data_IF_310487729998
#
_entry.id   IF_310487729998
#
_cell.length_a   1.000
_cell.length_b   1.000
_cell.length_c   1.000
_cell.angle_alpha   90.00
_cell.angle_beta   90.00
_cell.angle_gamma   90.00
#
_symmetry.space_group_name_H-M   'P 1'
#
loop_
_entity.id
_entity.type
_entity.pdbx_description
1 polymer ?
#
# COMPACT_ATOMS: atom_id res chain seq x y z
N UNK A 1 -40.79 -6.58 3.16
CA UNK A 1 -39.40 -7.83 2.82
C UNK A 1 -38.49 -6.93 2.65
N UNK A 2 -37.26 -6.67 3.27
CA UNK A 2 -36.13 -5.87 3.08
C UNK A 2 -35.76 -6.82 1.83
N UNK A 3 -35.25 -6.05 0.79
CA UNK A 3 -34.70 -6.88 -0.36
C UNK A 3 -33.64 -5.92 -1.00
N UNK A 4 -32.37 -6.93 -1.82
CA UNK A 4 -31.33 -5.88 -2.57
C UNK A 4 -32.09 -5.22 -3.62
N UNK A 5 -31.47 -3.69 -4.31
CA UNK A 5 -32.10 -3.98 -5.46
C UNK A 5 -31.84 -4.71 -6.65
N UNK A 6 -32.63 -4.94 -7.79
CA UNK A 6 -32.08 -5.63 -8.98
C UNK A 6 -31.28 -4.98 -10.26
N UNK A 7 -30.68 -3.77 -9.57
CA UNK A 7 -29.44 -3.35 -10.49
C UNK A 7 -28.35 -3.42 -10.19
N UNK A 8 -27.23 -4.24 -11.04
CA UNK A 8 -26.45 -4.62 -10.68
C UNK A 8 -25.34 -3.44 -10.14
N UNK A 9 -24.73 -3.59 -9.20
CA UNK A 9 -23.50 -2.96 -8.79
C UNK A 9 -22.53 -3.22 -9.83
N UNK A 10 -21.04 -2.15 -9.22
CA UNK A 10 -19.96 -2.54 -9.54
C UNK A 10 -19.42 -3.99 -8.76
N UNK A 11 -18.57 -4.69 -8.97
CA UNK A 11 -17.85 -5.83 -8.56
C UNK A 11 -16.04 -5.87 -9.36
N UNK A 12 -15.39 -5.44 -7.76
CA UNK A 12 -14.16 -5.29 -7.96
C UNK A 12 -13.55 -6.66 -7.75
N UNK A 13 -13.23 -7.97 -8.09
CA UNK A 13 -12.78 -9.30 -7.43
C UNK A 13 -11.38 -9.47 -7.59
N UNK A 14 -10.98 -9.81 -6.52
CA UNK A 14 -9.40 -10.11 -6.73
C UNK A 14 -8.70 -11.12 -5.96
N UNK A 15 -8.64 -12.10 -6.65
CA UNK A 15 -8.16 -13.75 -6.45
C UNK A 15 -6.47 -13.66 -5.67
N UNK A 16 -6.08 -13.84 -5.06
CA UNK A 16 -5.02 -14.95 -4.81
C UNK A 16 -4.82 -15.98 -5.22
N UNK A 17 -4.08 -16.96 -6.43
CA UNK A 17 -3.73 -18.40 -6.61
C UNK A 17 -3.21 -19.29 -5.87
N UNK A 18 -2.53 -18.15 -4.23
CA UNK A 18 -1.86 -19.49 -3.32
C UNK A 18 -2.91 -19.38 -2.26
N UNK A 19 -3.80 -18.64 -2.13
CA UNK A 19 -4.99 -18.97 -0.82
C UNK A 19 -6.49 -18.70 -1.16
N UNK A 20 -7.47 -19.47 -0.15
CA UNK A 20 -8.77 -19.48 0.32
C UNK A 20 -9.46 -18.44 0.01
N UNK A 21 -10.37 -18.33 -1.49
CA UNK A 21 -11.31 -16.92 -1.13
C UNK A 21 -12.47 -17.17 0.09
N UNK A 22 -12.30 -16.27 1.34
CA UNK A 22 -13.35 -16.25 1.72
C UNK A 22 -13.84 -15.04 2.09
N UNK A 23 -15.43 -14.67 1.84
CA UNK A 23 -16.06 -13.58 1.61
C UNK A 23 -17.44 -13.54 2.59
N UNK A 24 -17.71 -12.41 3.19
CA UNK A 24 -19.32 -12.66 4.03
C UNK A 24 -19.49 -11.40 3.57
N UNK A 25 -21.00 -11.25 2.90
CA UNK A 25 -22.06 -9.61 3.12
C UNK A 25 -22.65 -9.77 4.34
N UNK A 26 -23.02 -8.29 5.21
CA UNK A 26 -24.04 -8.51 5.86
C UNK A 26 -25.44 -7.83 5.46
N UNK A 27 -26.55 -8.06 5.42
CA UNK A 27 -27.71 -7.07 4.89
C UNK A 27 -27.79 -6.48 6.06
N UNK A 28 -28.44 -5.04 6.04
CA UNK A 28 -28.25 -4.19 7.04
C UNK A 28 -29.20 -3.48 6.36
N UNK A 29 -30.43 -2.67 7.35
CA UNK A 29 -31.26 -1.44 7.44
C UNK A 29 -30.35 -0.47 7.12
N UNK A 30 -30.89 0.89 6.55
CA UNK A 30 -30.16 2.08 6.61
C UNK A 30 -29.32 2.96 7.42
N UNK A 31 -29.68 2.48 8.35
CA UNK A 31 -29.58 2.61 10.29
C UNK A 31 -28.84 2.04 10.70
N UNK A 32 -27.88 0.77 9.56
CA UNK A 32 -27.05 0.19 10.00
C UNK A 32 -27.19 -1.09 11.14
N UNK A 33 -28.54 -1.25 10.81
CA UNK A 33 -28.82 -2.35 12.18
C UNK A 33 -29.10 -3.83 10.74
N UNK A 34 -28.33 -5.14 11.61
CA UNK A 34 -28.40 -6.09 11.18
C UNK A 34 -29.66 -6.91 10.41
N UNK A 35 -29.97 -7.09 9.54
CA UNK A 35 -31.28 -7.96 9.17
C UNK A 35 -30.95 -9.76 8.51
N UNK A 36 -31.93 -10.38 9.15
CA UNK A 36 -31.59 -11.44 8.25
C UNK A 36 -31.94 -11.58 6.75
N UNK A 37 -31.47 -12.79 6.12
CA UNK A 37 -31.99 -12.59 4.69
C UNK A 37 -33.00 -13.57 4.84
N UNK A 38 -34.18 -13.13 4.01
CA UNK A 38 -35.34 -13.48 3.74
C UNK A 38 -34.86 -15.56 3.49
N UNK A 39 -35.97 -15.99 4.32
CA UNK A 39 -35.97 -17.65 4.29
C UNK A 39 -36.34 -18.09 2.77
N UNK A 40 -35.31 -18.98 2.47
CA UNK A 40 -35.39 -19.55 0.99
C UNK A 40 -34.34 -18.81 -0.05
N UNK A 41 -33.67 -17.55 0.39
CA UNK A 41 -33.00 -16.61 -0.19
C UNK A 41 -31.45 -17.66 -0.82
N UNK A 42 -31.52 -17.67 -2.13
CA UNK A 42 -29.86 -18.65 -2.58
C UNK A 42 -29.15 -17.46 -3.18
N UNK A 43 -27.78 -18.13 -3.07
CA UNK A 43 -26.72 -16.61 -4.01
C UNK A 43 -26.06 -17.62 -4.36
N UNK A 44 -24.88 -17.22 -5.52
CA UNK A 44 -23.68 -17.98 -6.13
C UNK A 44 -22.89 -16.66 -6.84
N UNK A 45 -21.56 -17.16 -6.36
CA UNK A 45 -20.77 -16.49 -7.28
C UNK A 45 -20.19 -17.25 -8.21
N UNK A 46 -20.73 -16.51 -9.66
CA UNK A 46 -20.19 -17.42 -10.98
C UNK A 46 -19.15 -16.47 -11.77
N UNK A 47 -18.34 -17.40 -12.08
CA UNK A 47 -16.66 -16.51 -12.55
C UNK A 47 -16.94 -17.36 -14.15
N UNK A 48 -16.72 -16.88 -15.57
CA UNK A 48 -16.40 -17.33 -16.62
C UNK A 48 -15.88 -15.78 -17.33
N UNK A 49 -14.63 -17.11 -18.20
CA UNK A 49 -13.92 -16.36 -18.98
C UNK A 49 -13.87 -16.29 -20.56
N UNK A 50 -14.08 -14.94 -20.81
CA UNK A 50 -14.46 -14.86 -22.21
C UNK A 50 -13.49 -15.48 -23.65
N UNK A 51 -13.83 -16.11 -24.41
CA UNK A 51 -13.11 -16.85 -25.11
C UNK A 51 -13.03 -18.16 -24.75
N UNK A 52 -13.39 -19.01 -23.45
CA UNK A 52 -12.85 -20.06 -22.79
C UNK A 52 -14.40 -20.60 -22.68
N UNK A 53 -14.14 -22.23 -22.42
CA UNK A 53 -14.88 -23.00 -21.85
C UNK A 53 -14.77 -22.85 -20.84
N UNK A 54 -14.51 -21.91 -19.77
CA UNK A 54 -13.71 -21.87 -18.15
C UNK A 54 -15.33 -21.29 -17.56
N UNK A 55 -15.69 -22.23 -16.83
CA UNK A 55 -17.24 -21.81 -16.03
C UNK A 55 -16.88 -22.31 -14.51
N UNK A 56 -17.16 -21.71 -13.35
CA UNK A 56 -16.98 -22.11 -12.38
C UNK A 56 -18.24 -21.46 -11.64
N UNK A 57 -19.00 -22.05 -10.66
CA UNK A 57 -19.85 -21.48 -9.47
C UNK A 57 -20.11 -22.39 -8.23
N UNK A 58 -19.57 -21.12 -7.45
CA UNK A 58 -19.62 -21.67 -6.03
C UNK A 58 -20.80 -21.03 -5.62
N UNK A 59 -21.80 -22.01 -4.29
CA UNK A 59 -22.95 -21.23 -3.84
C UNK A 59 -22.73 -20.37 -2.46
N UNK A 60 -23.54 -19.68 -2.38
CA UNK A 60 -22.82 -18.99 -0.74
C UNK A 60 -24.33 -19.65 0.34
N UNK A 61 -23.11 -19.71 1.49
CA UNK A 61 -23.76 -20.24 2.91
C UNK A 61 -24.19 -18.69 3.37
N UNK A 62 -25.76 -19.10 3.69
CA UNK A 62 -26.59 -18.05 4.39
C UNK A 62 -26.62 -18.52 5.93
N UNK A 63 -26.37 -17.83 6.41
CA UNK A 63 -27.09 -17.66 8.06
C UNK A 63 -27.29 -16.43 8.99
N UNK A 64 -28.55 -16.43 9.17
CA UNK A 64 -29.11 -14.64 9.47
C UNK A 64 -28.69 -14.35 8.28
N UNK A 65 -27.97 -12.63 9.24
CA UNK A 65 -27.92 -11.24 8.19
C UNK A 65 -26.82 -11.69 7.55
N UNK A 66 -25.78 -12.99 7.61
CA UNK A 66 -24.67 -12.94 6.89
C UNK A 66 -24.34 -14.30 5.44
N UNK A 67 -24.26 -13.57 3.93
CA UNK A 67 -24.03 -14.90 3.39
C UNK A 67 -22.25 -14.90 3.05
N UNK A 68 -21.78 -16.09 3.00
CA UNK A 68 -20.73 -16.03 2.76
C UNK A 68 -20.16 -16.89 1.77
N UNK A 69 -19.22 -16.90 0.98
CA UNK A 69 -18.68 -17.66 0.06
C UNK A 69 -17.02 -18.47 0.27
N UNK A 70 -17.28 -19.53 -0.17
CA UNK A 70 -15.78 -20.04 -0.17
C UNK A 70 -15.49 -20.80 -0.97
N UNK A 71 -14.03 -19.91 -1.51
CA UNK A 71 -13.77 -20.71 -2.45
C UNK A 71 -12.11 -21.17 -2.36
N UNK A 72 -11.74 -22.51 -2.26
CA UNK A 72 -10.45 -23.25 -2.50
C UNK A 72 -9.64 -22.87 -2.76
N UNK A 73 -8.72 -22.66 -2.44
CA UNK A 73 -6.91 -21.83 -3.10
C UNK A 73 -6.89 -23.06 -4.39
N UNK A 74 -7.00 -24.12 -4.45
CA UNK A 74 -7.04 -25.01 -5.12
C UNK A 74 -7.88 -24.97 -6.57
N UNK A 75 -9.26 -24.21 -6.19
CA UNK A 75 -10.03 -23.57 -7.23
C UNK A 75 -9.66 -22.51 -7.86
N UNK A 76 -9.55 -21.16 -6.94
CA UNK A 76 -9.08 -20.42 -7.21
C UNK A 76 -7.71 -20.24 -8.70
N UNK A 77 -6.64 -20.85 -8.01
CA UNK A 77 -5.54 -21.36 -9.14
C UNK A 77 -5.78 -21.49 -10.39
N UNK A 78 -7.56 -22.41 -10.92
CA UNK A 78 -7.63 -22.35 -12.27
C UNK A 78 -8.58 -21.41 -12.79
N UNK A 79 -8.73 -20.13 -12.44
CA UNK A 79 -9.13 -18.86 -12.73
C UNK A 79 -8.70 -18.11 -13.61
N UNK A 80 -8.47 -17.69 -14.99
CA UNK A 80 -7.99 -17.38 -15.99
C UNK A 80 -7.93 -15.97 -15.56
N UNK A 81 -6.84 -14.96 -15.76
CA UNK A 81 -7.09 -13.88 -15.88
C UNK A 81 -7.52 -12.87 -16.65
N UNK A 82 -8.04 -13.51 -17.31
CA UNK A 82 -9.05 -12.57 -18.63
C UNK A 82 -10.28 -13.14 -17.90
N UNK A 83 -10.91 -13.67 -16.70
CA UNK A 83 -12.36 -13.69 -16.22
C UNK A 83 -13.02 -12.65 -15.22
N UNK A 84 -14.16 -12.48 -15.79
CA UNK A 84 -15.75 -11.80 -15.36
C UNK A 84 -15.91 -12.53 -14.23
N UNK A 85 -16.32 -11.76 -13.20
CA UNK A 85 -17.21 -12.08 -12.03
C UNK A 85 -18.27 -11.95 -11.93
N UNK A 86 -19.34 -12.23 -11.04
CA UNK A 86 -21.17 -12.58 -11.05
C UNK A 86 -21.36 -12.59 -9.52
N UNK A 87 -22.01 -11.90 -9.20
CA UNK A 87 -22.76 -12.07 -8.04
C UNK A 87 -23.93 -12.46 -8.02
N UNK A 88 -25.23 -13.20 -7.82
CA UNK A 88 -26.21 -14.14 -8.21
C UNK A 88 -26.88 -14.08 -6.80
N UNK A 89 -28.21 -13.08 -6.91
CA UNK A 89 -29.14 -13.53 -5.83
C UNK A 89 -30.69 -14.43 -5.63
N UNK A 90 -31.24 -14.68 -5.55
CA UNK A 90 -32.10 -15.32 -5.86
C UNK A 90 -33.34 -15.23 -4.81
N UNK A 91 -34.36 -14.89 -4.32
CA UNK A 91 -35.34 -14.38 -3.63
C UNK A 91 -36.13 -15.86 -3.62
N UNK A 92 -36.76 -15.99 -2.78
CA UNK A 92 -37.72 -17.30 -2.71
C UNK A 92 -38.91 -17.34 -4.02
N UNK A 93 -39.79 -15.89 -4.05
CA UNK A 93 -40.49 -15.82 -5.03
C UNK A 93 -40.45 -14.76 -6.60
N UNK A 94 -38.72 -14.66 -6.64
CA UNK A 94 -38.69 -14.24 -7.69
C UNK A 94 -37.70 -14.96 -8.41
N UNK A 95 -37.31 -14.19 -9.85
CA UNK A 95 -35.93 -14.55 -10.52
C UNK A 95 -34.90 -14.14 -10.12
N UNK A 96 -33.77 -15.33 -10.42
CA UNK A 96 -32.46 -14.82 -10.03
C UNK A 96 -32.10 -13.54 -10.69
N UNK A 97 -31.65 -12.60 -10.01
CA UNK A 97 -30.28 -11.63 -10.93
C UNK A 97 -29.24 -11.33 -10.23
N UNK A 98 -28.47 -10.94 -11.22
CA UNK A 98 -26.55 -10.45 -10.81
C UNK A 98 -26.99 -8.89 -10.30
N UNK A 99 -26.55 -9.54 -8.98
CA UNK A 99 -26.45 -8.74 -8.13
C UNK A 99 -24.91 -7.21 -8.15
N UNK A 100 -24.35 -8.48 -8.31
CA UNK A 100 -22.55 -7.22 -8.63
C UNK A 100 -21.81 -8.12 -10.12
N UNK A 101 -21.38 -7.25 -10.76
CA UNK A 101 -20.78 -7.88 -11.69
C UNK A 101 -19.00 -7.10 -11.78
N UNK A 102 -18.34 -7.64 -12.62
CA UNK A 102 -17.11 -7.18 -13.10
C UNK A 102 -15.79 -7.78 -12.86
N UNK A 103 -14.65 -7.22 -13.48
CA UNK A 103 -13.55 -8.27 -13.47
C UNK A 103 -13.37 -8.64 -12.57
N UNK A 104 -12.12 -9.94 -13.27
CA UNK A 104 -11.33 -10.55 -11.78
C UNK A 104 -10.11 -10.51 -12.15
N UNK A 105 -9.23 -9.48 -11.14
CA UNK A 105 -7.98 -9.11 -11.57
C UNK A 105 -7.24 -9.76 -10.30
N UNK A 106 -6.16 -9.88 -11.46
CA UNK A 106 -4.52 -10.86 -10.42
C UNK A 106 -3.94 -9.46 -10.11
N UNK A 107 -3.59 -9.53 -8.57
CA UNK A 107 -3.16 -8.39 -8.03
C UNK A 107 -3.17 -8.10 -6.69
N UNK A 108 -2.56 -8.78 -5.84
CA UNK A 108 -1.98 -8.39 -4.77
C UNK A 108 -0.65 -8.81 -4.13
N UNK A 109 0.06 -7.59 -3.62
CA UNK A 109 1.47 -8.87 -3.21
C UNK A 109 0.97 -9.61 -1.93
N UNK A 110 1.85 -10.07 -1.50
CA UNK A 110 1.32 -10.68 -0.14
C UNK A 110 0.69 -10.13 1.31
N UNK A 111 -0.05 -9.91 1.48
CA UNK A 111 -1.18 -8.82 1.92
C UNK A 111 -2.01 -8.04 1.85
N UNK A 112 -2.56 -8.04 0.06
CA UNK A 112 -3.31 -6.95 -0.54
C UNK A 112 -4.75 -7.90 -0.71
N UNK A 113 -5.51 -7.09 0.56
CA UNK A 113 -6.98 -7.85 0.76
C UNK A 113 -7.84 -7.85 -0.76
N UNK A 114 -8.29 -9.09 -0.90
CA UNK A 114 -9.22 -8.81 -1.83
C UNK A 114 -10.49 -8.52 -1.86
N UNK A 115 -11.10 -7.31 -1.90
CA UNK A 115 -12.28 -6.97 -1.70
C UNK A 115 -13.44 -7.05 -2.61
N UNK A 116 -14.58 -7.20 -2.03
CA UNK A 116 -15.93 -7.05 -2.61
C UNK A 116 -16.23 -5.90 -2.78
N UNK A 117 -15.40 -4.90 -3.69
CA UNK A 117 -15.85 -3.67 -3.31
C UNK A 117 -17.11 -2.97 -4.32
N UNK A 118 -18.16 -3.01 -3.51
CA UNK A 118 -19.96 -3.03 -3.92
C UNK A 118 -19.99 -1.73 -3.45
N UNK A 119 -20.93 -1.44 -4.75
CA UNK A 119 -21.77 -0.06 -4.57
C UNK A 119 -22.97 -0.32 -5.56
N UNK A 120 -23.67 -0.81 -4.37
CA UNK A 120 -25.31 -1.52 -4.93
C UNK A 120 -26.11 0.02 -5.40
N UNK A 121 -27.01 -1.00 -6.53
CA UNK A 121 -27.84 0.32 -6.99
C UNK A 121 -28.77 0.07 -5.82
N UNK A 122 -29.08 1.34 -5.13
CA UNK A 122 -30.20 1.74 -4.34
C UNK A 122 -31.54 1.96 -5.49
N UNK A 123 -32.24 0.73 -4.63
CA UNK A 123 -33.78 0.74 -5.49
C UNK A 123 -34.50 0.02 -4.59
N UNK A 124 -34.13 -0.43 -3.17
CA UNK A 124 -34.62 -0.57 -1.90
C UNK A 124 -34.91 -0.93 -0.91
N UNK A 125 -33.98 0.31 -0.15
CA UNK A 125 -33.83 0.45 1.09
C UNK A 125 -32.87 -0.24 1.79
N UNK A 126 -32.39 -1.31 1.37
CA UNK A 126 -31.53 -2.60 1.83
C UNK A 126 -30.02 -2.42 1.38
N UNK A 127 -29.21 -2.11 2.33
CA UNK A 127 -27.30 -2.20 1.75
C UNK A 127 -26.69 -3.33 2.75
N UNK A 128 -26.15 -3.74 1.76
CA UNK A 128 -25.35 -5.06 1.96
C UNK A 128 -23.64 -4.62 1.67
N UNK A 129 -23.71 -4.91 3.39
CA UNK A 129 -22.36 -4.22 3.41
C UNK A 129 -20.89 -5.53 3.32
N UNK A 130 -19.84 -5.37 3.12
CA UNK A 130 -18.74 -6.33 2.92
C UNK A 130 -18.67 -6.59 4.91
N UNK A 131 -18.75 -7.82 4.95
CA UNK A 131 -18.25 -7.61 6.54
C UNK A 131 -16.81 -7.78 6.34
N UNK A 132 -15.51 -7.40 7.11
CA UNK A 132 -14.34 -7.52 6.84
C UNK A 132 -14.14 -9.03 7.65
N UNK A 133 -13.17 -9.66 7.13
CA UNK A 133 -12.87 -11.08 7.63
C UNK A 133 -12.43 -10.19 9.24
N UNK A 134 -12.31 -11.33 10.21
CA UNK A 134 -11.76 -11.03 11.23
C UNK A 134 -10.34 -10.42 11.06
N UNK A 135 -10.17 -9.49 11.73
CA UNK A 135 -9.27 -7.88 11.84
C UNK A 135 -8.20 -9.05 11.85
N UNK A 136 -7.56 -9.14 10.91
CA UNK A 136 -6.20 -9.97 10.53
C UNK A 136 -5.68 -9.26 12.19
N UNK A 137 -4.32 -9.75 12.94
CA UNK A 137 -3.71 -9.32 14.04
C UNK A 137 -3.44 -7.97 13.41
N UNK A 138 -3.51 -6.81 13.98
CA UNK A 138 -3.34 -5.43 13.68
C UNK A 138 -1.74 -5.42 13.22
N UNK A 139 -1.48 -5.65 11.67
CA UNK A 139 -0.29 -5.18 11.39
C UNK A 139 0.09 -4.33 12.12
N UNK A 140 1.43 -5.04 12.54
CA UNK A 140 2.87 -3.98 13.89
C UNK A 140 2.49 -2.80 13.61
N UNK A 141 1.68 -2.04 14.60
CA UNK A 141 1.83 -0.61 14.50
C UNK A 141 2.74 0.35 12.93
N UNK A 142 1.65 0.69 12.18
CA UNK A 142 2.55 1.33 10.93
C UNK A 142 3.31 2.33 12.04
N UNK A 143 4.91 1.50 11.12
CA UNK A 143 5.76 2.50 12.56
C UNK A 143 5.61 3.81 12.28
N UNK A 144 5.25 4.26 13.16
CA UNK A 144 4.89 5.45 13.48
C UNK A 144 5.84 6.85 12.65
N UNK A 145 5.36 7.22 11.54
CA UNK A 145 6.18 7.94 10.45
C UNK A 145 7.48 7.44 10.23
N UNK A 146 7.59 6.70 10.00
CA UNK A 146 9.48 5.91 9.79
C UNK A 146 10.00 6.41 8.36
N UNK A 147 10.92 6.79 8.80
CA UNK A 147 12.02 7.20 8.13
C UNK A 147 11.80 6.11 6.61
N UNK A 148 11.94 6.67 5.38
CA UNK A 148 12.12 6.16 3.80
C UNK A 148 13.38 5.18 3.95
N UNK A 149 14.22 4.27 4.88
CA UNK A 149 15.83 3.66 4.97
C UNK A 149 15.68 3.18 3.24
N UNK A 150 16.83 3.22 2.80
CA UNK A 150 17.42 2.19 1.72
C UNK A 150 18.56 1.72 2.32
N UNK A 151 18.62 0.43 2.24
CA UNK A 151 19.77 0.03 2.30
C UNK A 151 20.60 -0.67 0.90
N UNK A 152 22.10 -0.24 1.35
CA UNK A 152 22.86 -0.80 0.08
C UNK A 152 24.43 -1.02 0.73
N UNK A 153 25.33 -0.95 -0.40
CA UNK A 153 26.62 -1.10 0.09
C UNK A 153 27.75 0.06 0.05
N UNK A 154 28.10 0.16 1.21
CA UNK A 154 29.51 1.25 1.14
C UNK A 154 30.57 1.49 0.27
N UNK A 155 30.85 2.11 -0.59
CA UNK A 155 31.85 2.43 -1.58
C UNK A 155 33.66 2.73 -1.11
N UNK A 156 33.24 3.49 0.35
CA UNK A 156 34.36 3.80 1.04
C UNK A 156 34.20 3.53 2.62
N UNK A 157 34.71 4.00 3.25
CA UNK A 157 34.33 4.11 5.00
C UNK A 157 33.43 5.27 5.31
N UNK A 158 32.59 5.14 5.50
CA UNK A 158 31.57 6.20 5.66
C UNK A 158 30.93 6.61 6.87
N UNK A 159 30.95 7.39 7.74
CA UNK A 159 30.30 7.45 9.22
C UNK A 159 29.50 7.88 9.22
N UNK A 160 28.81 7.38 10.59
CA UNK A 160 27.20 7.69 10.69
C UNK A 160 26.93 9.18 10.47
N UNK A 161 25.82 9.37 10.23
CA UNK A 161 24.76 10.97 9.83
C UNK A 161 25.57 11.49 8.99
N UNK A 162 25.81 11.11 7.93
CA UNK A 162 26.00 12.07 6.63
C UNK A 162 26.02 11.79 5.59
N UNK A 163 25.90 12.56 4.54
CA UNK A 163 25.12 12.63 3.44
C UNK A 163 25.57 11.90 2.97
N UNK A 164 25.02 11.29 1.72
CA UNK A 164 25.70 10.40 0.80
C UNK A 164 25.08 10.49 -0.34
N UNK A 165 25.75 9.83 -1.48
CA UNK A 165 24.99 9.86 -2.76
C UNK A 165 25.60 8.30 -3.39
N UNK A 166 24.66 7.74 -4.61
CA UNK A 166 25.17 6.77 -5.10
C UNK A 166 26.53 6.99 -6.02
N UNK A 167 27.17 6.73 -6.32
CA UNK A 167 28.17 6.53 -7.26
C UNK A 167 27.97 5.86 -8.57
N UNK A 168 28.66 5.54 -9.89
CA UNK A 168 28.94 5.04 -10.68
C UNK A 168 28.68 4.08 -10.80
N UNK A 169 29.17 2.98 -9.37
CA UNK A 169 29.17 1.58 -9.51
C UNK A 169 27.86 1.59 -8.24
N UNK A 170 27.35 2.10 -8.51
CA UNK A 170 25.74 1.83 -7.45
C UNK A 170 26.20 1.90 -6.03
N UNK A 171 27.36 1.82 -5.63
CA UNK A 171 27.81 1.88 -3.99
C UNK A 171 27.72 3.43 -3.82
N UNK A 172 27.61 3.63 -2.29
CA UNK A 172 26.89 4.27 -1.38
C UNK A 172 28.76 5.12 -1.46
N UNK A 173 29.01 7.08 -2.06
CA UNK A 173 29.92 7.67 -1.38
C UNK A 173 29.51 8.55 -0.83
N UNK A 174 30.62 9.63 0.34
CA UNK A 174 30.13 10.71 0.51
C UNK A 174 29.31 11.76 -0.45
N UNK A 175 28.16 12.60 -0.39
CA UNK A 175 27.50 13.42 -1.21
C UNK A 175 28.70 14.42 -1.20
N UNK A 176 28.63 15.75 -2.38
CA UNK A 176 29.75 16.62 -2.53
C UNK A 176 29.09 17.91 -2.78
N UNK A 177 29.10 18.79 -1.88
CA UNK A 177 28.15 20.26 -3.00
C UNK A 177 29.54 20.89 -3.70
N UNK A 178 30.54 20.60 -3.63
CA UNK A 178 31.94 21.19 -4.39
C UNK A 178 32.10 20.23 -5.67
N UNK A 179 31.48 19.03 -5.79
CA UNK A 179 30.79 18.17 -7.35
C UNK A 179 30.40 17.82 -7.92
N UNK A 180 30.28 19.17 -8.97
CA UNK A 180 28.85 18.84 -9.85
C UNK A 180 28.29 17.95 -10.50
N UNK A 181 29.01 16.69 -10.09
CA UNK A 181 28.37 15.38 -11.09
C UNK A 181 27.76 15.10 -9.18
N UNK A 182 27.60 15.37 -8.53
CA UNK A 182 26.62 15.11 -7.55
C UNK A 182 25.02 15.83 -8.10
N UNK A 183 25.28 16.87 -8.48
CA UNK A 183 23.77 18.00 -8.85
C UNK A 183 22.69 17.25 -8.84
N UNK A 184 21.60 16.97 -8.64
CA UNK A 184 20.32 16.62 -8.96
C UNK A 184 20.19 14.56 -8.69
N UNK A 185 21.44 14.76 -7.96
CA UNK A 185 21.26 13.09 -7.75
C UNK A 185 20.27 13.02 -6.60
N UNK A 186 20.03 11.60 -5.93
CA UNK A 186 19.35 11.46 -5.10
C UNK A 186 20.46 11.37 -3.88
N UNK A 187 20.55 12.36 -2.47
CA UNK A 187 20.97 12.53 -1.49
C UNK A 187 20.40 11.99 -0.29
N UNK A 188 20.99 10.96 0.46
CA UNK A 188 20.06 10.87 1.68
C UNK A 188 21.47 11.02 2.87
N UNK A 189 20.83 10.40 3.93
CA UNK A 189 22.08 10.54 5.33
C UNK A 189 21.96 9.15 5.63
N UNK A 190 23.22 9.17 6.08
CA UNK A 190 23.85 7.64 6.51
C UNK A 190 22.72 7.65 8.27
N UNK A 191 22.39 6.54 8.56
CA UNK A 191 21.94 6.14 9.90
C UNK A 191 23.00 6.07 10.87
N UNK A 192 24.27 5.38 10.20
CA UNK A 192 25.18 4.55 11.25
C UNK A 192 26.53 4.45 10.59
N UNK A 193 27.50 4.34 10.80
CA UNK A 193 28.71 3.81 10.04
C UNK A 193 28.70 2.79 9.26
N UNK A 194 29.68 2.48 8.26
CA UNK A 194 29.89 1.46 7.65
C UNK A 194 31.30 1.70 6.84
N UNK A 195 31.72 0.29 6.92
CA UNK A 195 32.98 -0.08 6.47
C UNK A 195 33.13 -0.06 4.80
N UNK A 196 34.34 0.03 4.05
CA UNK A 196 34.45 -0.47 2.35
C UNK A 196 33.23 -1.80 2.31
N UNK A 197 32.66 -2.11 1.51
CA UNK A 197 32.19 -3.20 0.97
C UNK A 197 30.51 -3.91 2.00
N UNK A 198 30.50 -3.03 3.15
CA UNK A 198 29.46 -3.64 3.97
C UNK A 198 28.17 -3.19 3.66
N UNK A 199 27.25 -3.40 4.49
CA UNK A 199 25.41 -3.08 4.11
C UNK A 199 25.79 -1.64 4.86
N UNK A 200 25.06 -0.42 4.93
CA UNK A 200 24.96 0.89 4.98
C UNK A 200 23.47 1.14 4.68
N UNK A 201 23.26 1.68 6.21
CA UNK A 201 21.20 2.16 6.02
C UNK A 201 21.64 3.70 5.60
N UNK A 202 20.61 4.24 4.77
CA UNK A 202 20.24 5.71 4.50
C UNK A 202 19.38 5.96 4.54
N UNK A 203 18.86 6.76 5.41
CA UNK A 203 17.72 7.63 5.28
C UNK A 203 17.22 8.52 4.29
N UNK A 204 16.64 8.18 3.38
CA UNK A 204 15.88 9.00 2.20
C UNK A 204 14.60 10.10 2.39
N UNK A 205 14.02 9.64 3.41
CA UNK A 205 12.82 10.82 3.56
C UNK A 205 12.60 10.79 4.77
N UNK A 206 12.03 10.97 5.96
CA UNK A 206 11.27 10.99 7.28
C UNK A 206 12.28 11.95 8.59
N UNK A 207 11.46 11.55 9.80
CA UNK A 207 12.30 12.15 10.90
C UNK A 207 13.61 10.88 11.30
N UNK A 208 14.67 11.95 11.89
CA UNK A 208 15.93 10.96 11.97
C UNK A 208 16.25 12.19 13.78
N UNK A 209 16.48 11.18 14.77
CA UNK A 209 17.63 11.74 15.98
C UNK A 209 18.69 11.01 15.66
N UNK A 210 19.62 11.92 16.03
CA UNK A 210 20.86 11.55 16.63
C UNK A 210 21.21 12.56 18.07
N UNK A 211 21.77 12.06 18.83
CA UNK A 211 22.06 12.58 20.18
C UNK A 211 22.73 13.68 20.34
N UNK A 212 24.01 13.58 19.42
CA UNK A 212 25.62 14.27 19.54
C UNK A 212 25.05 15.72 18.92
N UNK A 213 23.92 15.59 17.80
CA UNK A 213 23.88 17.23 17.64
C UNK A 213 22.90 18.10 18.16
N UNK A 214 23.66 19.73 17.83
CA UNK A 214 23.23 20.89 18.11
C UNK A 214 22.69 21.86 17.47
N UNK A 215 21.98 21.41 16.60
CA UNK A 215 21.11 22.03 15.41
C UNK A 215 20.21 23.38 16.19
N UNK A 216 20.22 24.58 15.46
CA UNK A 216 19.05 25.14 15.63
C UNK A 216 17.89 24.44 14.76
N UNK A 217 16.55 25.43 15.41
CA UNK A 217 15.31 24.73 14.78
C UNK A 217 15.59 25.79 12.80
N UNK A 218 15.18 24.95 11.64
CA UNK A 218 15.41 25.24 10.15
C UNK A 218 16.59 24.38 9.57
N UNK A 219 16.52 24.84 8.49
CA UNK A 219 17.12 23.89 7.37
C UNK A 219 18.93 23.42 7.02
N UNK A 220 18.47 22.62 7.22
CA UNK A 220 19.81 21.98 6.75
C UNK A 220 20.59 21.75 5.44
N UNK A 221 21.57 21.55 5.10
CA UNK A 221 22.30 21.64 3.63
C UNK A 221 23.39 21.06 3.54
N UNK A 222 23.83 20.23 2.54
CA UNK A 222 24.65 19.55 2.27
C UNK A 222 26.10 20.67 2.39
N UNK A 223 27.51 19.76 2.86
CA UNK A 223 28.76 20.55 2.80
C UNK A 223 29.66 19.65 1.84
N UNK A 224 30.80 19.60 1.66
CA UNK A 224 31.66 18.93 1.07
C UNK A 224 31.57 17.73 2.01
N UNK A 225 32.28 16.86 1.18
CA UNK A 225 32.71 15.00 1.89
C UNK A 225 31.62 15.20 3.31
N UNK A 226 30.08 15.06 2.71
CA UNK A 226 28.98 14.41 3.04
C UNK A 226 28.81 15.90 4.86
N UNK A 227 29.36 16.49 5.17
CA UNK A 227 28.97 17.09 5.84
C UNK A 227 27.62 17.69 5.91
N UNK A 228 27.10 17.78 7.25
CA UNK A 228 25.28 18.46 6.93
C UNK A 228 26.04 20.06 7.74
N UNK A 229 25.08 20.91 7.06
CA UNK A 229 25.79 22.82 7.76
C UNK A 229 24.65 23.19 7.58
N UNK A 230 23.71 24.05 8.87
CA UNK A 230 23.02 25.24 8.13
C UNK A 230 23.01 26.61 8.04
N UNK A 231 24.80 26.95 7.21
CA UNK A 231 25.45 27.59 6.86
C UNK A 231 24.87 27.38 5.42
N UNK A 232 24.34 28.50 4.47
CA UNK A 232 24.24 28.41 3.14
C UNK A 232 25.59 28.38 2.60
N UNK A 233 25.82 26.63 1.99
CA UNK A 233 26.84 26.90 1.20
C UNK A 233 27.28 28.30 0.23
N UNK A 234 28.36 28.54 -0.08
CA UNK A 234 28.56 29.76 -1.14
C UNK A 234 29.92 28.72 -1.30
N UNK A 235 30.90 29.62 -2.50
CA UNK A 235 31.60 29.54 -2.86
C UNK A 235 32.85 29.06 -1.91
N UNK A 236 33.74 27.72 -2.52
CA UNK A 236 33.63 26.87 -3.34
C UNK A 236 32.63 25.85 -3.94
N UNK A 237 31.36 25.92 -3.41
CA UNK A 237 30.46 25.38 -3.81
C UNK A 237 29.86 24.76 -5.02
N UNK A 238 29.40 24.15 -5.68
CA UNK A 238 28.85 24.72 -7.06
C UNK A 238 27.38 24.16 -7.38
N UNK A 239 26.94 23.49 -5.88
CA UNK A 239 25.37 23.83 -5.64
C UNK A 239 24.98 24.05 -4.44
N UNK A 240 23.78 24.55 -4.02
CA UNK A 240 23.09 24.32 -2.87
C UNK A 240 22.15 23.22 -2.83
N UNK A 241 22.08 22.45 -1.85
CA UNK A 241 20.89 21.80 -1.58
C UNK A 241 20.95 21.60 -0.52
N UNK A 242 19.51 21.91 0.09
CA UNK A 242 18.62 21.85 1.45
C UNK A 242 18.32 19.98 1.80
N UNK A 243 18.82 19.34 2.12
CA UNK A 243 18.32 18.12 2.78
C UNK A 243 17.21 17.48 3.79
N UNK A 244 17.82 18.46 4.82
CA UNK A 244 16.60 18.53 5.76
C UNK A 244 16.17 19.42 6.26
N UNK A 245 15.25 19.53 7.37
CA UNK A 245 15.33 20.52 8.63
C UNK A 245 15.58 20.06 9.96
N UNK A 246 15.97 20.80 10.43
CA UNK A 246 16.09 20.53 11.97
C UNK A 246 14.66 20.95 12.62
N UNK A 247 14.03 20.27 13.33
CA UNK A 247 12.60 19.99 13.95
C UNK A 247 12.88 20.68 15.58
N UNK A 248 13.99 20.14 16.03
CA UNK A 248 14.74 20.34 17.36
C UNK A 248 16.42 20.26 17.41
N UNK A 249 17.09 20.37 18.56
CA UNK A 249 18.69 20.04 18.27
C UNK A 249 19.23 19.21 17.94
N UNK A 250 18.32 18.10 18.30
CA UNK A 250 18.74 16.29 18.10
C UNK A 250 17.82 16.21 17.17
N UNK A 251 16.94 16.29 16.88
CA UNK A 251 15.80 16.04 15.50
C UNK A 251 15.95 16.74 14.14
N UNK A 252 15.59 15.74 13.00
CA UNK A 252 15.73 16.50 11.97
C UNK A 252 14.44 16.00 10.69
N UNK A 253 13.74 16.39 10.09
CA UNK A 253 12.98 15.56 8.98
C UNK A 253 13.75 15.84 8.27
N UNK A 254 14.00 14.42 7.05
CA UNK A 254 14.63 14.24 5.57
C UNK A 254 13.28 14.92 4.70
N UNK A 255 13.61 15.50 4.02
CA UNK A 255 12.88 16.04 2.94
C UNK A 255 13.80 17.11 1.98
N UNK A 256 14.19 16.47 0.61
CA UNK A 256 14.81 16.75 0.29
C UNK A 256 14.40 18.04 -0.95
N UNK A 257 14.74 19.09 -0.21
CA UNK A 257 14.55 20.38 -1.48
C UNK A 257 15.44 19.90 -3.15
N UNK A 258 14.82 20.60 -4.33
CA UNK A 258 15.37 20.87 -5.53
C UNK A 258 16.85 21.22 -5.19
N UNK A 259 17.96 20.68 -5.72
CA UNK A 259 19.15 21.44 -5.70
C UNK A 259 19.10 22.54 -6.59
N UNK A 260 19.63 23.65 -5.99
CA UNK A 260 19.92 24.62 -7.34
C UNK A 260 21.48 25.16 -7.35
N UNK A 261 22.16 25.70 -8.53
CA UNK A 261 22.86 25.57 -9.14
C UNK A 261 23.69 26.67 -8.97
N UNK A 262 25.15 27.25 -8.28
CA UNK A 262 25.13 28.35 -8.07
C UNK A 262 25.91 28.79 -9.09
#
# INVERSE_FOLDING_TARGET
>A
MLTLGSVAGRLRLVLDPASDFVRRVELQQPAGAPVPWPSGTSAWLRISANGTTFYANWPATISGSIMSWHVPAADVAKVPLTSWAELWVQYPDTSAFVWLRGPVESGCEPGGVGGIVAVPGISGGAVAVPVPGPVGPAGPPGSGGSAVVVTGIAGVALSGHRAVVRGSDGRFVPADNTNPKHLGLPIGITTGAATPGSDVQVCMFGEMTEPSWSWAPGPIFLGATGALTQSVPTGPAAFVAQLAAATASSTVFVDRSPSIAL
#
